data_IF_841461216118
#
_entry.id   IF_841461216118
#
_cell.length_a   1.000
_cell.length_b   1.000
_cell.length_c   1.000
_cell.angle_alpha   90.00
_cell.angle_beta   90.00
_cell.angle_gamma   90.00
#
_symmetry.space_group_name_H-M   'P 1'
#
loop_
_entity.id
_entity.type
_entity.pdbx_description
1 polymer ?
#
# COMPACT_ATOMS: atom_id res chain seq x y z
N UNK A 1 -1.43 7.65 -29.98
CA UNK A 1 -1.23 6.22 -29.76
C UNK A 1 -0.88 6.30 -28.39
N UNK A 2 -1.87 5.47 -27.03
CA UNK A 2 -1.46 5.66 -26.35
C UNK A 2 -0.55 4.88 -25.14
N UNK A 3 0.15 5.91 -24.88
CA UNK A 3 1.74 4.87 -24.12
C UNK A 3 1.20 3.96 -23.47
N UNK A 4 1.60 2.66 -23.54
CA UNK A 4 0.56 1.59 -22.86
C UNK A 4 1.42 1.38 -21.05
N UNK A 5 1.10 2.34 -20.21
CA UNK A 5 1.95 2.61 -19.29
C UNK A 5 1.87 1.74 -18.64
N UNK A 6 2.91 0.74 -18.19
CA UNK A 6 3.07 -0.32 -17.38
C UNK A 6 2.50 -0.42 -15.81
N UNK A 7 1.26 -0.95 -16.00
CA UNK A 7 0.15 -1.19 -14.86
C UNK A 7 1.08 -2.19 -13.90
N UNK A 8 1.00 -1.93 -12.36
CA UNK A 8 1.95 -2.37 -11.28
C UNK A 8 0.53 -2.77 -10.20
N UNK A 9 0.58 -4.25 -10.34
CA UNK A 9 -0.46 -4.24 -9.54
C UNK A 9 -2.26 -4.42 -10.16
N UNK A 10 -1.76 -3.97 -11.76
CA UNK A 10 -3.66 -3.82 -11.85
C UNK A 10 -3.53 -1.92 -11.89
N UNK A 11 -2.65 -1.20 -11.54
CA UNK A 11 -2.10 0.10 -10.78
C UNK A 11 -1.75 0.95 -11.98
N UNK A 12 -1.97 2.36 -12.16
CA UNK A 12 -1.59 3.41 -12.91
C UNK A 12 -0.36 3.70 -12.45
N UNK A 13 0.81 4.24 -12.52
CA UNK A 13 1.72 4.44 -11.97
C UNK A 13 1.38 6.02 -11.13
N UNK A 14 0.96 6.98 -11.57
CA UNK A 14 -0.04 7.77 -10.56
C UNK A 14 -0.93 7.47 -9.56
N UNK A 15 -0.98 6.51 -9.62
CA UNK A 15 -1.93 5.81 -8.61
C UNK A 15 -1.04 5.19 -7.34
N UNK A 16 -0.06 4.81 -7.65
CA UNK A 16 0.90 4.28 -7.15
C UNK A 16 1.31 5.26 -6.01
N UNK A 17 1.64 6.20 -6.90
CA UNK A 17 2.53 6.92 -6.61
C UNK A 17 1.74 8.05 -5.84
N UNK A 18 0.56 8.38 -5.92
CA UNK A 18 -0.52 8.84 -4.68
C UNK A 18 -0.25 8.06 -3.29
N UNK A 19 -0.21 6.51 -3.46
CA UNK A 19 -0.38 6.14 -2.14
C UNK A 19 1.10 6.34 -1.82
N UNK A 20 2.16 6.40 -2.20
CA UNK A 20 3.76 6.11 -1.23
C UNK A 20 3.57 7.47 -1.17
N UNK A 21 3.13 8.71 -1.44
CA UNK A 21 2.73 9.74 -1.20
C UNK A 21 2.93 9.99 0.05
N UNK A 22 1.53 9.30 0.50
CA UNK A 22 0.75 9.24 1.64
C UNK A 22 1.50 8.50 2.42
N UNK A 23 1.97 7.30 1.82
CA UNK A 23 2.76 6.65 2.83
C UNK A 23 3.94 6.79 3.95
N UNK A 24 4.99 8.12 2.77
CA UNK A 24 5.74 8.90 3.21
C UNK A 24 5.46 9.80 4.64
N UNK A 25 4.85 10.21 4.91
CA UNK A 25 4.04 11.07 5.49
C UNK A 25 4.16 10.22 6.78
N UNK A 26 4.10 8.57 7.12
CA UNK A 26 3.98 8.21 8.42
C UNK A 26 5.20 7.82 8.65
N UNK A 27 6.09 7.88 9.52
CA UNK A 27 7.45 7.65 9.94
C UNK A 27 7.04 5.69 10.42
N UNK A 28 5.82 5.97 11.19
CA UNK A 28 5.67 4.74 11.45
C UNK A 28 5.79 3.45 10.96
N UNK A 29 5.07 3.69 9.64
CA UNK A 29 5.35 2.70 8.36
C UNK A 29 6.56 1.67 8.23
N UNK A 30 7.11 0.73 8.46
CA UNK A 30 8.03 -0.02 7.96
C UNK A 30 7.86 -0.60 6.37
N UNK A 31 6.88 -0.80 6.12
CA UNK A 31 6.52 -1.39 4.78
C UNK A 31 4.57 -1.32 4.66
N UNK A 32 4.04 -1.33 3.29
CA UNK A 32 2.61 -1.52 3.04
C UNK A 32 3.17 -3.28 2.09
N UNK A 33 1.82 -4.57 2.42
CA UNK A 33 1.59 -5.16 1.31
C UNK A 33 0.34 -5.21 0.77
N UNK A 34 0.44 -5.52 -0.56
CA UNK A 34 -0.99 -5.30 -1.29
C UNK A 34 -1.18 -6.82 -1.53
N UNK A 35 -2.53 -7.25 -1.23
CA UNK A 35 -2.61 -8.48 -0.66
C UNK A 35 -3.99 -8.75 -2.02
N UNK A 36 -4.57 -9.75 -1.70
CA UNK A 36 -6.12 -10.10 -2.63
C UNK A 36 -5.91 -9.88 -4.00
N UNK A 37 -6.66 -9.90 -4.84
CA UNK A 37 -7.34 -9.95 -6.43
C UNK A 37 -6.00 -9.58 -7.04
N UNK A 38 -5.40 -8.47 -6.47
CA UNK A 38 -4.38 -7.55 -7.71
C UNK A 38 -3.04 -8.36 -7.24
N UNK A 39 -2.52 -8.60 -5.73
CA UNK A 39 -1.54 -9.39 -6.00
C UNK A 39 -1.41 -11.03 -6.66
N UNK A 40 -2.82 -11.16 -6.70
CA UNK A 40 -2.67 -12.64 -7.62
C UNK A 40 -2.90 -12.11 -9.07
N UNK A 41 -2.91 -11.20 -9.50
CA UNK A 41 -2.80 -10.61 -11.01
C UNK A 41 -4.29 -11.25 -11.85
N UNK A 42 -5.43 -11.71 -11.01
CA UNK A 42 -6.64 -11.78 -11.17
C UNK A 42 -7.38 -11.12 -10.97
N UNK A 43 -7.12 -9.76 -10.95
CA UNK A 43 -8.30 -8.41 -10.30
C UNK A 43 -9.26 -8.50 -12.19
N UNK A 44 -10.37 -8.48 -11.21
CA UNK A 44 -11.43 -7.62 -12.89
C UNK A 44 -11.29 -6.00 -12.40
N UNK A 45 -11.52 -5.61 -13.52
CA UNK A 45 -11.94 -3.97 -13.40
C UNK A 45 -13.14 -3.16 -12.41
N UNK A 46 -12.26 -2.69 -11.44
CA UNK A 46 -12.57 -1.93 -10.65
C UNK A 46 -12.91 -3.48 -9.32
N UNK A 47 -12.34 -3.91 -9.46
CA UNK A 47 -11.50 -4.86 -7.97
C UNK A 47 -11.23 -3.57 -6.91
N UNK A 48 -11.64 -3.86 -5.37
CA UNK A 48 -10.75 -3.24 -4.19
C UNK A 48 -9.51 -3.56 -4.13
N UNK A 49 -8.76 -2.33 -3.55
CA UNK A 49 -7.22 -2.49 -2.94
C UNK A 49 -6.93 -2.96 -1.85
N UNK A 50 -6.94 -3.86 -1.61
CA UNK A 50 -6.70 -4.94 -0.21
C UNK A 50 -5.20 -4.37 0.18
N UNK A 51 -4.48 -3.67 1.23
CA UNK A 51 -3.29 -3.15 1.62
C UNK A 51 -2.98 -3.78 3.10
N UNK A 52 -1.83 -4.09 3.61
CA UNK A 52 -2.04 -4.29 5.13
C UNK A 52 -0.19 -3.59 5.16
N UNK A 53 -0.95 -2.80 6.14
CA UNK A 53 0.51 -1.80 6.75
C UNK A 53 0.96 -2.20 7.78
N UNK A 54 2.26 -2.78 7.90
CA UNK A 54 3.33 -3.14 8.87
C UNK A 54 3.95 -2.08 9.51
N UNK A 55 3.28 -1.65 10.63
CA UNK A 55 3.70 -0.17 11.54
C UNK A 55 3.91 -0.66 13.27
N UNK A 56 4.74 -1.27 13.52
CA UNK A 56 4.70 -1.69 14.71
C UNK A 56 4.17 -0.57 16.02
N UNK A 57 5.10 0.39 15.77
CA UNK A 57 4.69 2.08 16.51
C UNK A 57 4.04 2.47 16.58
N UNK A 58 2.79 2.38 15.22
CA UNK A 58 1.79 3.06 15.05
C UNK A 58 0.54 2.78 15.93
N UNK A 59 0.17 4.01 16.44
CA UNK A 59 -0.97 3.52 17.21
C UNK A 59 -2.62 3.86 16.22
N UNK A 60 -3.55 3.75 17.32
CA UNK A 60 -5.20 3.35 16.56
C UNK A 60 -5.30 5.04 16.33
N UNK A 61 -5.05 5.90 16.93
CA UNK A 61 -4.87 7.04 16.56
C UNK A 61 -4.68 7.76 14.66
N UNK A 62 -3.30 7.73 14.97
CA UNK A 62 -2.18 7.69 13.74
C UNK A 62 -2.76 6.65 12.60
N UNK A 63 -3.28 5.63 12.74
CA UNK A 63 -3.73 4.96 11.70
C UNK A 63 -4.78 5.18 10.66
N UNK A 64 -5.80 5.80 12.14
CA UNK A 64 -7.00 6.37 10.99
C UNK A 64 -6.87 6.98 11.21
N UNK A 65 -5.61 8.53 10.92
CA UNK A 65 -5.30 9.63 10.22
C UNK A 65 -4.95 9.48 8.84
N UNK A 66 -4.36 7.59 8.71
CA UNK A 66 -3.78 7.07 7.34
C UNK A 66 -5.09 7.13 6.70
N UNK A 67 -5.99 5.96 7.17
CA UNK A 67 -6.95 5.61 6.83
C UNK A 67 -7.33 6.96 5.96
N UNK A 68 -7.89 8.46 6.45
CA UNK A 68 -8.43 9.42 6.47
C UNK A 68 -7.60 9.54 4.99
N UNK A 69 -7.01 9.99 5.09
CA UNK A 69 -5.22 10.78 4.10
C UNK A 69 -5.89 9.72 2.49
N UNK A 70 -5.84 8.40 2.79
CA UNK A 70 -5.90 7.49 1.80
C UNK A 70 -7.82 7.65 1.27
N UNK A 71 -8.51 7.89 1.85
CA UNK A 71 -9.80 7.84 1.56
C UNK A 71 -10.15 8.94 0.59
N UNK A 72 -9.30 10.29 1.09
CA UNK A 72 -9.08 11.45 0.53
C UNK A 72 -8.34 11.53 -0.76
N UNK A 73 -7.83 10.46 -1.39
CA UNK A 73 -7.25 10.13 -2.52
C UNK A 73 -8.03 9.97 -3.82
N UNK A 74 -8.31 10.99 -4.82
CA UNK A 74 -9.08 11.02 -6.21
C UNK A 74 -9.34 9.64 -7.02
N UNK A 75 -9.51 8.37 -6.24
CA UNK A 75 -9.39 6.70 -6.33
C UNK A 75 -10.85 6.67 -6.79
N UNK A 76 -11.00 6.00 -8.17
CA UNK A 76 -12.36 5.12 -8.25
C UNK A 76 -12.09 3.38 -7.97
N UNK A 77 -11.40 3.43 -7.00
CA UNK A 77 -11.24 2.30 -6.78
C UNK A 77 -11.41 2.11 -4.83
N UNK A 78 -12.44 1.24 -4.65
CA UNK A 78 -12.56 0.95 -3.37
C UNK A 78 -10.80 0.69 -2.12
N UNK A 79 -10.71 1.04 -1.51
CA UNK A 79 -9.51 0.94 -0.56
C UNK A 79 -9.63 -0.33 0.34
N UNK A 80 -9.36 -1.10 0.75
CA UNK A 80 -8.92 -1.93 2.02
C UNK A 80 -7.80 -1.69 2.73
N UNK A 81 -7.59 -0.97 3.50
CA UNK A 81 -6.53 -0.86 4.88
C UNK A 81 -6.60 -1.43 5.89
N UNK A 82 -5.44 -2.45 5.98
CA UNK A 82 -5.58 -3.56 7.64
C UNK A 82 -4.27 -2.74 8.23
N UNK A 83 -4.33 -2.65 9.88
CA UNK A 83 -3.13 -2.55 10.22
C UNK A 83 -2.91 -3.85 10.95
N UNK A 84 -1.61 -4.22 10.61
CA UNK A 84 -0.93 -5.22 10.27
C UNK A 84 -0.84 -6.40 11.82
N UNK A 85 -0.29 -4.72 12.23
CA UNK A 85 0.02 -5.12 13.70
C UNK A 85 -0.91 -5.83 15.13
N UNK A 86 -1.97 -5.11 14.89
CA UNK A 86 -3.43 -5.29 15.48
C UNK A 86 -4.18 -6.48 15.09
N UNK A 87 -3.74 -6.88 13.90
CA UNK A 87 -4.70 -8.34 13.46
C UNK A 87 -4.06 -9.15 14.71
N UNK A 88 -5.63 -9.85 15.09
CA UNK A 88 -5.75 -11.25 15.97
C UNK A 88 -6.04 -12.27 15.26
N UNK A 89 -6.62 -12.14 14.37
CA UNK A 89 -7.04 -13.04 13.26
C UNK A 89 -6.06 -13.83 12.42
N UNK A 90 -5.39 -14.93 13.03
CA UNK A 90 -4.18 -15.64 12.72
C UNK A 90 -4.61 -16.38 10.92
N UNK A 91 -5.45 -16.86 11.07
CA UNK A 91 -5.80 -17.30 9.51
C UNK A 91 -5.75 -16.22 8.89
N UNK A 92 -6.07 -15.26 8.83
CA UNK A 92 -6.15 -13.77 8.15
C UNK A 92 -4.82 -12.98 7.78
N UNK A 93 -3.98 -13.14 8.68
CA UNK A 93 -2.50 -12.63 8.94
C UNK A 93 -1.87 -13.50 8.15
N UNK A 94 -1.97 -14.89 8.59
CA UNK A 94 -1.28 -15.73 7.63
C UNK A 94 -1.69 -15.75 6.26
N UNK A 95 -2.58 -15.66 5.62
CA UNK A 95 -3.38 -15.37 4.32
C UNK A 95 -2.56 -14.62 3.63
N UNK A 96 -2.74 -12.81 3.85
CA UNK A 96 -1.87 -11.90 3.93
C UNK A 96 -0.51 -11.98 3.60
N UNK A 97 0.68 -13.13 4.75
CA UNK A 97 1.43 -13.31 4.97
C UNK A 97 2.28 -13.90 3.66
N UNK A 98 1.21 -14.61 2.92
CA UNK A 98 1.47 -15.85 1.98
C UNK A 98 1.16 -15.34 0.53
N UNK A 99 0.32 -14.24 0.48
CA UNK A 99 -0.33 -13.70 -0.95
C UNK A 99 0.17 -12.82 -0.72
N UNK A 100 1.16 -11.59 -0.02
CA UNK A 100 1.15 -10.42 -0.06
C UNK A 100 2.15 -10.39 -0.88
N UNK A 101 2.11 -9.17 -1.61
CA UNK A 101 3.20 -8.59 -2.55
C UNK A 101 3.68 -6.87 -2.12
N UNK A 102 5.11 -7.08 -1.90
CA UNK A 102 5.88 -6.11 -0.99
C UNK A 102 4.90 -4.43 -2.36
N UNK A 103 4.09 -3.57 -2.19
CA UNK A 103 3.97 -2.59 -2.24
C UNK A 103 4.74 -0.85 -2.20
N UNK A 104 5.02 -1.22 -0.74
CA UNK A 104 5.79 -0.34 -0.65
C UNK A 104 6.76 -0.48 0.63
N UNK A 105 7.81 -0.05 0.59
CA UNK A 105 8.99 -0.17 1.84
C UNK A 105 9.71 0.99 2.06
N UNK A 106 9.97 1.89 3.46
CA UNK A 106 10.43 2.63 3.86
C UNK A 106 12.01 2.81 3.96
N UNK A 107 12.60 1.47 3.87
CA UNK A 107 14.10 1.14 3.65
C UNK A 107 14.69 1.34 2.15
N UNK A 108 13.47 1.00 1.30
CA UNK A 108 13.84 1.39 -0.29
C UNK A 108 13.58 3.00 -0.61
N UNK A 109 12.61 3.62 0.11
CA UNK A 109 12.65 4.81 0.23
C UNK A 109 13.64 5.86 0.16
N UNK A 110 14.09 5.42 1.60
CA UNK A 110 15.59 5.97 1.97
C UNK A 110 17.08 6.05 0.93
N UNK A 111 16.70 4.72 0.33
CA UNK A 111 18.31 4.82 -0.62
C UNK A 111 18.29 5.13 -1.47
N UNK A 112 16.34 5.20 -2.22
CA UNK A 112 16.71 6.22 -3.42
C UNK A 112 16.56 7.74 -3.26
N UNK A 113 16.59 8.53 -2.68
CA UNK A 113 16.28 9.51 -2.09
C UNK A 113 18.52 10.34 -1.56
N UNK A 114 18.97 9.24 -2.00
CA UNK A 114 20.42 9.38 -1.97
C UNK A 114 21.46 9.49 -3.24
N UNK A 115 20.48 9.29 -4.47
CA UNK A 115 21.33 9.14 -5.48
C UNK A 115 21.79 10.66 -6.56
N UNK A 116 20.55 12.04 -5.86
CA UNK A 116 20.20 13.19 -6.55
C UNK A 116 21.48 13.90 -6.13
N UNK A 117 22.52 14.37 -5.20
CA UNK A 117 23.37 14.70 -4.52
C UNK A 117 24.51 14.60 -4.74
N UNK A 118 25.28 14.61 -5.78
CA UNK A 118 26.62 15.10 -6.32
C UNK A 118 26.98 15.87 -7.93
#
# INVERSE_FOLDING_TARGET
MANKASLTFGLAPDIIADFHRVFMHYPEINRVLIFGSRAKGINKDGSDIDMAVIAPTMDHETFNHLWRAIDDLPLIFKVDLVHWDKLTNARFKNKIQMEGRLFYSREQQSKGSNADSF
#
